data_IF_566162053515
#
_entry.id   IF_566162053515
#
_cell.length_a   1.000
_cell.length_b   1.000
_cell.length_c   1.000
_cell.angle_alpha   90.00
_cell.angle_beta   90.00
_cell.angle_gamma   90.00
#
_symmetry.space_group_name_H-M   'P 1'
#
loop_
_entity.id
_entity.type
_entity.pdbx_description
1 polymer ?
#
# COMPACT_ATOMS: atom_id res chain seq x y z
N UNK A 1 28.44 4.19 27.40
CA UNK A 1 26.51 4.70 28.08
C UNK A 1 25.85 3.82 28.07
N UNK A 2 25.03 3.12 29.01
CA UNK A 2 24.24 1.78 29.40
C UNK A 2 23.10 1.64 28.80
N UNK A 3 22.74 0.67 27.93
CA UNK A 3 21.45 0.81 27.19
C UNK A 3 20.44 0.55 28.02
N UNK A 4 20.67 -0.18 29.21
CA UNK A 4 19.55 -0.44 30.02
C UNK A 4 19.08 0.43 30.32
N UNK A 5 19.81 2.16 30.66
CA UNK A 5 18.34 3.08 30.39
C UNK A 5 17.68 3.58 29.60
N UNK A 6 17.05 2.84 28.14
CA UNK A 6 16.47 3.20 27.28
C UNK A 6 15.53 2.42 27.25
N UNK A 7 15.82 1.14 27.21
CA UNK A 7 15.22 0.13 27.08
C UNK A 7 14.75 -0.21 28.86
N UNK A 8 13.44 -1.08 28.97
CA UNK A 8 12.85 -1.60 30.45
C UNK A 8 12.45 -2.82 29.77
N UNK A 9 12.95 -3.72 30.67
CA UNK A 9 11.98 -5.19 30.73
C UNK A 9 10.51 -5.03 30.59
N UNK A 10 10.02 -4.58 30.67
CA UNK A 10 8.29 -3.72 31.26
C UNK A 10 7.85 -3.55 29.63
N UNK A 11 6.41 -3.49 29.53
CA UNK A 11 6.00 -2.29 28.39
C UNK A 11 5.33 -1.28 29.03
N UNK A 12 6.16 -0.13 28.84
CA UNK A 12 6.02 1.37 29.73
C UNK A 12 5.38 2.16 28.64
N UNK A 13 5.67 2.37 27.14
CA UNK A 13 5.33 2.96 25.81
C UNK A 13 4.11 2.08 25.49
N UNK A 14 2.96 2.40 26.14
CA UNK A 14 1.97 1.84 25.25
C UNK A 14 0.60 2.74 24.87
N UNK A 15 0.99 3.81 24.62
CA UNK A 15 0.33 4.96 24.51
C UNK A 15 0.13 5.04 23.04
N UNK A 16 -0.84 6.27 22.34
CA UNK A 16 -0.62 6.37 21.07
C UNK A 16 0.99 7.44 20.51
N UNK A 17 1.42 6.77 19.42
CA UNK A 17 2.70 6.70 18.48
C UNK A 17 1.97 7.78 17.99
N UNK A 18 2.92 8.84 18.17
CA UNK A 18 2.75 10.08 16.89
C UNK A 18 3.14 10.25 15.87
N UNK A 19 4.10 9.81 15.87
CA UNK A 19 5.30 9.67 15.14
C UNK A 19 4.71 8.50 14.03
N UNK A 20 4.28 7.76 14.36
CA UNK A 20 3.42 6.53 13.26
C UNK A 20 2.00 6.82 13.18
N UNK A 21 1.02 7.95 13.53
CA UNK A 21 0.15 8.56 12.98
C UNK A 21 0.87 9.75 11.72
N UNK A 22 2.08 10.34 12.09
CA UNK A 22 2.44 10.96 10.78
C UNK A 22 2.98 10.08 9.72
N UNK A 23 3.54 9.23 9.96
CA UNK A 23 4.27 8.42 8.57
C UNK A 23 3.11 7.51 7.92
N UNK A 24 1.61 6.94 8.72
CA UNK A 24 0.76 7.01 8.16
C UNK A 24 -0.19 7.77 7.01
N UNK A 25 0.21 9.25 7.72
CA UNK A 25 -0.40 10.31 6.89
C UNK A 25 0.17 10.60 5.71
N UNK A 26 2.01 10.46 6.23
CA UNK A 26 2.82 11.08 4.91
C UNK A 26 2.65 10.01 3.97
N UNK A 27 2.77 8.49 4.38
CA UNK A 27 2.59 7.59 3.34
C UNK A 27 0.99 7.91 2.34
N UNK A 28 0.55 7.76 2.65
CA UNK A 28 -1.01 7.94 1.94
C UNK A 28 -0.92 9.58 0.94
N UNK A 29 0.17 10.42 1.29
CA UNK A 29 0.24 11.94 0.51
C UNK A 29 0.60 11.51 -0.62
N UNK A 30 1.73 10.52 -0.03
CA UNK A 30 3.17 10.19 -1.41
C UNK A 30 2.04 9.42 -2.67
N UNK A 31 1.17 8.64 -1.53
CA UNK A 31 0.39 7.41 -2.67
C UNK A 31 -0.08 7.97 -3.45
N UNK A 32 -0.41 9.22 -3.09
CA UNK A 32 -1.56 9.93 -4.21
C UNK A 32 -1.11 10.80 -5.05
N UNK A 33 0.26 11.80 -4.71
CA UNK A 33 0.93 12.39 -5.34
C UNK A 33 1.78 11.14 -6.56
N UNK A 34 1.60 10.29 -6.17
CA UNK A 34 2.35 9.38 -6.90
C UNK A 34 1.65 8.34 -8.53
N UNK A 35 0.60 8.20 -7.87
CA UNK A 35 -0.60 7.24 -8.83
C UNK A 35 -1.02 8.62 -9.81
N UNK A 36 -1.00 9.89 -9.15
CA UNK A 36 -1.06 10.96 -10.14
C UNK A 36 -0.24 11.05 -11.11
N UNK A 37 1.17 11.04 -10.80
CA UNK A 37 2.42 10.84 -11.64
C UNK A 37 2.10 9.60 -12.20
N UNK A 38 2.54 8.39 -12.02
CA UNK A 38 2.06 7.21 -12.47
C UNK A 38 1.17 7.04 -13.93
N UNK A 39 -0.08 7.02 -13.34
CA UNK A 39 -1.71 7.07 -13.90
C UNK A 39 -1.93 8.53 -15.03
N UNK A 40 -1.07 9.48 -14.81
CA UNK A 40 -1.59 10.89 -15.49
C UNK A 40 -0.77 11.77 -16.16
N UNK A 41 0.52 11.00 -15.92
CA UNK A 41 1.84 12.23 -16.70
C UNK A 41 3.31 10.88 -16.99
N UNK A 42 2.83 10.45 -17.99
CA UNK A 42 3.64 9.53 -18.49
C UNK A 42 5.07 9.93 -19.15
N UNK A 43 5.29 11.16 -19.30
CA UNK A 43 6.78 11.29 -18.96
C UNK A 43 7.67 11.89 -18.31
N UNK A 44 7.17 11.61 -16.90
CA UNK A 44 7.75 11.95 -15.72
C UNK A 44 9.32 11.69 -15.08
N UNK A 45 9.54 11.05 -15.54
CA UNK A 45 11.31 10.88 -15.76
C UNK A 45 12.13 11.69 -16.39
N UNK A 46 11.29 12.80 -17.16
CA UNK A 46 12.37 14.15 -17.70
C UNK A 46 11.94 14.79 -16.73
N UNK A 47 11.31 14.69 -16.19
CA UNK A 47 11.38 16.15 -15.10
C UNK A 47 10.89 15.59 -13.23
N UNK A 48 12.99 16.36 -13.22
CA UNK A 48 14.08 15.34 -12.13
C UNK A 48 13.30 15.67 -10.59
N UNK A 49 11.56 16.25 -10.65
CA UNK A 49 11.27 16.68 -8.60
C UNK A 49 10.22 15.09 -9.23
N UNK A 50 9.69 15.15 -10.16
CA UNK A 50 8.84 13.82 -10.81
C UNK A 50 9.33 12.74 -10.90
N UNK A 51 10.49 12.39 -11.37
CA UNK A 51 11.58 11.34 -11.02
C UNK A 51 11.63 11.06 -9.85
N UNK A 52 12.49 11.90 -8.88
CA UNK A 52 12.55 11.59 -7.10
C UNK A 52 11.40 11.55 -6.84
N UNK A 53 10.27 12.08 -6.54
CA UNK A 53 9.20 11.87 -5.71
C UNK A 53 9.25 9.97 -6.04
N UNK A 54 8.78 9.78 -7.05
CA UNK A 54 8.23 8.55 -8.23
C UNK A 54 8.98 7.44 -7.19
N UNK A 55 10.63 7.49 -8.02
CA UNK A 55 11.25 6.25 -8.13
C UNK A 55 12.06 6.12 -7.20
N UNK A 56 12.12 7.46 -5.89
CA UNK A 56 13.21 7.32 -5.16
C UNK A 56 12.77 7.39 -3.83
N UNK A 57 11.74 8.18 -3.23
CA UNK A 57 10.74 8.55 -2.16
C UNK A 57 9.41 7.64 -2.38
N UNK A 58 8.49 7.45 -2.89
CA UNK A 58 7.64 6.94 -3.01
C UNK A 58 7.93 5.20 -2.97
N UNK A 59 8.94 4.98 -4.07
CA UNK A 59 9.13 3.51 -4.07
C UNK A 59 9.95 2.88 -2.91
N UNK A 60 10.03 3.56 -2.23
CA UNK A 60 11.61 3.44 -0.73
C UNK A 60 10.37 3.77 0.38
N UNK A 61 9.46 4.26 0.60
CA UNK A 61 8.60 4.64 1.55
C UNK A 61 7.03 4.69 1.71
N UNK A 62 6.48 4.56 0.55
CA UNK A 62 4.99 4.57 0.11
C UNK A 62 4.74 3.99 1.14
N UNK A 63 4.07 2.19 0.38
CA UNK A 63 4.12 1.16 0.41
C UNK A 63 4.36 0.58 1.87
N UNK A 64 5.74 0.64 1.61
CA UNK A 64 6.45 0.05 2.76
C UNK A 64 6.48 0.53 4.33
N UNK A 65 6.04 2.03 4.39
CA UNK A 65 5.63 2.64 5.65
C UNK A 65 4.41 2.20 5.93
N UNK A 66 3.67 2.21 5.45
CA UNK A 66 2.30 1.83 5.49
C UNK A 66 2.11 0.53 6.23
N UNK A 67 2.61 -0.30 5.74
CA UNK A 67 2.70 -1.61 6.08
C UNK A 67 3.99 -1.99 7.44
N UNK A 68 4.68 -1.35 7.55
CA UNK A 68 5.24 -1.32 8.70
C UNK A 68 4.42 -1.18 9.88
N UNK A 69 3.98 0.44 10.04
CA UNK A 69 2.67 1.11 10.74
C UNK A 69 1.55 0.15 11.06
N UNK A 70 0.93 -0.83 9.97
CA UNK A 70 -0.03 -1.67 10.09
C UNK A 70 0.47 -2.99 11.10
N UNK A 71 1.70 -3.28 10.96
CA UNK A 71 2.73 -4.35 11.67
C UNK A 71 2.79 -4.10 13.59
N UNK A 72 3.14 -2.47 13.45
CA UNK A 72 3.27 -1.44 14.49
C UNK A 72 2.32 -1.82 14.96
N UNK A 73 0.91 -0.92 14.53
CA UNK A 73 -0.57 -0.89 14.63
C UNK A 73 -1.45 -2.47 15.59
N UNK A 74 -0.56 -3.39 14.86
CA UNK A 74 -1.06 -4.51 15.54
C UNK A 74 -0.59 -4.88 16.96
N UNK A 75 0.42 -4.69 17.46
CA UNK A 75 1.15 -4.86 18.93
C UNK A 75 0.57 -3.44 19.68
N UNK A 76 0.00 -2.61 19.35
CA UNK A 76 -0.38 -1.26 20.23
C UNK A 76 -1.67 -1.24 19.76
N UNK A 77 -2.96 -2.79 19.34
CA UNK A 77 -4.44 -3.09 19.14
C UNK A 77 -4.20 -3.11 21.05
N UNK A 78 -5.48 -2.92 21.34
CA UNK A 78 -6.33 -3.11 22.22
C UNK A 78 -6.98 -4.36 22.49
N UNK A 79 -7.78 -4.55 21.01
CA UNK A 79 -8.77 -5.66 20.46
C UNK A 79 -8.39 -6.40 19.93
N UNK A 80 -7.29 -7.25 20.68
CA UNK A 80 -6.97 -8.55 20.46
C UNK A 80 -7.37 -9.79 19.88
N UNK A 81 -8.38 -9.80 19.64
CA UNK A 81 -9.18 -11.26 19.25
C UNK A 81 -8.66 -11.97 17.85
N UNK A 82 -7.99 -13.31 17.79
CA UNK A 82 -8.00 -13.94 16.38
C UNK A 82 -9.25 -13.59 15.60
N UNK A 83 -10.28 -14.19 15.88
CA UNK A 83 -11.65 -13.97 14.94
C UNK A 83 -11.77 -12.94 14.47
N UNK A 84 -11.50 -11.75 15.31
CA UNK A 84 -11.87 -10.06 14.84
C UNK A 84 -10.74 -10.04 13.84
N UNK A 85 -9.57 -10.31 13.95
CA UNK A 85 -8.39 -9.96 12.48
C UNK A 85 -8.60 -10.61 11.76
N UNK A 86 -9.65 -12.40 11.65
CA UNK A 86 -9.86 -12.79 10.32
C UNK A 86 -11.22 -12.10 9.78
N UNK A 87 -11.81 -11.34 10.60
CA UNK A 87 -13.25 -11.16 9.91
C UNK A 87 -13.08 -9.81 9.06
N UNK A 88 -12.18 -8.99 10.10
CA UNK A 88 -11.60 -7.90 9.29
C UNK A 88 -10.77 -8.08 7.68
N UNK A 89 -10.12 -9.22 8.05
CA UNK A 89 -9.61 -9.06 6.78
C UNK A 89 -10.03 -9.97 6.13
N UNK A 90 -10.81 -10.81 5.98
CA UNK A 90 -12.30 -11.13 4.98
C UNK A 90 -13.11 -9.75 4.46
N UNK A 91 -13.15 -8.61 5.00
CA UNK A 91 -13.95 -7.62 4.89
C UNK A 91 -13.45 -6.69 3.95
N UNK A 92 -11.87 -6.26 4.45
CA UNK A 92 -10.81 -5.49 3.60
C UNK A 92 -10.57 -6.48 2.25
N UNK A 93 -10.96 -7.69 2.52
CA UNK A 93 -10.76 -8.63 0.26
C UNK A 93 -11.74 -8.17 -0.03
N UNK A 94 -13.12 -8.24 0.34
CA UNK A 94 -14.58 -7.46 -0.33
C UNK A 94 -14.42 -6.18 -0.44
N UNK A 95 -13.50 -5.22 0.18
CA UNK A 95 -13.53 -3.95 0.15
C UNK A 95 -12.68 -3.11 -1.47
N UNK A 96 -11.65 -4.53 -1.11
CA UNK A 96 -10.92 -4.17 -1.99
C UNK A 96 -10.82 -4.37 -3.40
N UNK A 97 -11.80 -6.08 -3.45
CA UNK A 97 -12.40 -6.22 -4.83
C UNK A 97 -13.98 -5.33 -5.32
N UNK A 98 -14.64 -4.83 -4.15
CA UNK A 98 -15.94 -3.73 -4.21
C UNK A 98 -14.78 -2.34 -5.33
N UNK A 99 -13.63 -2.15 -4.73
CA UNK A 99 -12.75 -0.93 -5.56
C UNK A 99 -12.09 -1.29 -6.65
N UNK A 100 -11.90 -2.70 -7.09
CA UNK A 100 -11.33 -2.69 -7.85
C UNK A 100 -12.60 -3.24 -9.03
N UNK A 101 -13.81 -3.37 -9.12
CA UNK A 101 -15.21 -3.22 -9.54
C UNK A 101 -15.22 -2.08 -9.79
N UNK A 102 -15.48 -0.90 -9.35
CA UNK A 102 -15.46 0.69 -9.17
C UNK A 102 -14.68 0.99 -10.15
N UNK A 103 -13.23 1.21 -10.18
CA UNK A 103 -11.99 1.78 -10.60
C UNK A 103 -11.86 1.06 -11.68
N UNK A 104 -11.94 -0.22 -12.13
CA UNK A 104 -11.41 -1.20 -13.48
C UNK A 104 -12.45 -1.27 -14.17
N UNK A 105 -13.48 -1.70 -13.56
CA UNK A 105 -14.90 -2.05 -14.28
C UNK A 105 -15.32 -1.28 -14.46
N UNK A 106 -16.42 -0.33 -13.53
CA UNK A 106 -17.37 0.58 -13.94
C UNK A 106 -16.82 1.73 -14.83
N UNK A 107 -15.52 2.23 -14.15
CA UNK A 107 -15.05 3.63 -14.96
C UNK A 107 -14.32 3.19 -16.05
N UNK A 108 -13.62 2.11 -16.35
CA UNK A 108 -13.46 1.89 -17.39
C UNK A 108 -14.76 1.43 -18.60
N UNK A 109 -15.68 0.85 -18.17
CA UNK A 109 -17.21 0.67 -18.91
C UNK A 109 -17.39 1.86 -19.23
N UNK A 110 -17.52 3.01 -18.84
CA UNK A 110 -17.87 4.21 -18.93
C UNK A 110 -16.96 4.67 -20.06
N UNK A 111 -15.79 4.87 -19.35
CA UNK A 111 -14.64 5.05 -21.22
C UNK A 111 -14.95 4.71 -21.90
N UNK A 112 -15.55 3.34 -22.36
CA UNK A 112 -15.19 2.47 -23.41
C UNK A 112 -16.72 3.35 -24.16
N UNK A 113 -18.07 3.01 -23.08
CA UNK A 113 -19.36 4.21 -23.80
C UNK A 113 -19.32 5.12 -24.16
N UNK A 114 -18.08 6.09 -23.94
CA UNK A 114 -17.69 7.27 -24.35
C UNK A 114 -16.60 7.45 -25.13
N UNK A 115 -15.63 6.99 -25.31
CA UNK A 115 -14.74 6.76 -26.84
C UNK A 115 -15.02 5.28 -27.66
N UNK A 116 -15.03 4.42 -27.34
CA UNK A 116 -15.34 3.03 -27.99
C UNK A 116 -13.99 2.88 -28.16
N UNK A 117 -13.18 3.32 -27.23
CA UNK A 117 -11.58 3.12 -27.18
C UNK A 117 -11.26 1.52 -27.01
N UNK A 118 -10.96 -0.10 -28.01
CA UNK A 118 -10.42 -0.80 -27.25
C UNK A 118 -9.50 -0.99 -26.09
N UNK A 119 -8.91 0.13 -25.70
CA UNK A 119 -8.10 0.33 -24.78
C UNK A 119 -8.93 0.37 -23.59
N UNK A 120 -9.62 1.26 -23.48
CA UNK A 120 -10.17 0.86 -21.98
C UNK A 120 -11.42 -0.54 -21.80
N UNK A 121 -12.13 -0.98 -22.61
CA UNK A 121 -12.26 -2.66 -22.37
C UNK A 121 -11.29 -3.03 -22.32
N UNK A 122 -10.08 -3.07 -22.50
CA UNK A 122 -9.08 -3.87 -21.95
C UNK A 122 -8.68 -3.86 -20.71
N UNK A 123 -8.51 -2.38 -20.48
CA UNK A 123 -8.20 -2.05 -18.44
C UNK A 123 -9.38 -2.76 -17.48
N UNK A 124 -10.89 -2.74 -18.48
CA UNK A 124 -11.58 -3.43 -17.09
C UNK A 124 -11.69 -4.83 -17.04
N UNK A 125 -10.78 -5.73 -17.84
CA UNK A 125 -10.20 -6.93 -17.53
C UNK A 125 -9.43 -7.15 -15.85
N UNK A 126 -9.18 -5.90 -15.51
CA UNK A 126 -7.82 -5.76 -14.35
C UNK A 126 -8.82 -5.92 -12.91
N UNK A 127 -9.88 -6.10 -13.33
CA UNK A 127 -11.37 -6.41 -12.21
C UNK A 127 -10.96 -7.34 -11.44
N UNK A 128 -9.57 -7.99 -11.38
CA UNK A 128 -9.53 -9.29 -10.35
C UNK A 128 -7.64 -8.70 -10.17
N UNK A 129 -6.98 -8.00 -10.22
CA UNK A 129 -6.24 -7.54 -10.00
C UNK A 129 -5.80 -7.62 -8.50
N UNK A 130 -4.87 -7.66 -7.90
CA UNK A 130 -3.89 -7.73 -6.67
C UNK A 130 -3.22 -6.57 -6.44
N UNK A 131 -4.21 -6.34 -5.16
CA UNK A 131 -3.72 -4.55 -4.82
C UNK A 131 -3.32 -4.52 -3.01
N UNK A 132 -2.53 -3.46 -2.37
CA UNK A 132 -2.42 -3.26 -1.34
C UNK A 132 -3.64 -3.56 -0.53
N UNK A 133 -4.45 -3.59 -1.21
CA UNK A 133 -6.07 -4.16 -0.03
C UNK A 133 -6.02 -5.44 -0.01
N UNK A 134 -5.95 -6.13 -0.79
CA UNK A 134 -6.01 -7.18 -0.97
C UNK A 134 -4.88 -8.42 -0.54
N UNK A 135 -3.45 -7.76 -0.33
CA UNK A 135 -2.45 -8.20 0.95
C UNK A 135 -2.91 -7.46 2.45
N UNK A 136 -3.43 -6.59 2.59
CA UNK A 136 -4.11 -5.92 3.81
C UNK A 136 -4.88 -7.19 4.49
N UNK A 137 -5.64 -7.75 3.81
CA UNK A 137 -6.69 -8.20 4.08
C UNK A 137 -6.17 -9.94 4.39
N UNK A 138 -5.17 -10.00 3.68
CA UNK A 138 -4.71 -11.43 3.38
C UNK A 138 -3.66 -11.49 4.95
N UNK A 139 -3.05 -10.29 5.10
CA UNK A 139 -2.09 -10.29 6.05
C UNK A 139 -3.08 -10.31 7.43
N UNK A 140 -4.00 -9.45 7.82
CA UNK A 140 -4.97 -9.62 8.81
C UNK A 140 -5.50 -11.26 9.37
N UNK A 141 -5.36 -11.90 8.17
CA UNK A 141 -6.53 -13.21 8.00
C UNK A 141 -5.09 -13.80 9.00
N UNK A 142 -4.19 -13.67 8.46
CA UNK A 142 -2.80 -14.65 8.53
C UNK A 142 -2.09 -13.92 10.27
N UNK A 143 -2.69 -13.03 10.44
CA UNK A 143 -2.49 -12.39 11.80
C UNK A 143 -3.14 -13.12 13.10
N UNK A 144 -4.66 -12.87 12.12
CA UNK A 144 -5.79 -13.96 13.24
C UNK A 144 -4.92 -14.95 13.81
N UNK A 145 -4.12 -16.05 12.85
CA UNK A 145 -3.68 -17.14 12.50
C UNK A 145 -2.36 -17.27 13.54
N UNK A 146 -1.34 -16.62 13.34
CA UNK A 146 -0.68 -15.83 14.09
C UNK A 146 -0.53 -15.71 15.40
N UNK A 147 -1.68 -14.79 16.17
CA UNK A 147 -2.49 -14.70 17.22
C UNK A 147 -2.88 -16.28 17.98
N UNK A 148 -3.38 -16.99 17.00
CA UNK A 148 -3.77 -17.81 17.60
C UNK A 148 -2.89 -19.01 18.29
N UNK A 149 -1.75 -19.04 17.12
CA UNK A 149 -0.92 -19.55 17.85
C UNK A 149 0.78 -19.23 18.47
N UNK A 150 0.12 -17.88 19.39
CA UNK A 150 0.84 -17.44 20.64
C UNK A 150 2.38 -17.06 20.19
N UNK A 151 2.65 -16.56 18.45
CA UNK A 151 3.88 -16.77 17.98
C UNK A 151 4.43 -15.03 18.70
N UNK A 152 5.36 -15.38 18.83
CA UNK A 152 6.55 -13.35 18.94
C UNK A 152 6.85 -13.07 17.80
N UNK A 153 6.81 -11.33 18.37
CA UNK A 153 7.19 -10.92 17.05
C UNK A 153 8.53 -11.63 16.34
N UNK A 154 9.50 -11.89 16.82
CA UNK A 154 10.63 -12.45 15.86
C UNK A 154 10.23 -13.71 15.24
N UNK A 155 9.60 -14.57 15.88
CA UNK A 155 9.37 -15.66 15.09
C UNK A 155 8.61 -15.31 13.97
N UNK A 156 7.74 -14.55 14.19
CA UNK A 156 6.91 -13.89 12.48
C UNK A 156 8.03 -13.28 11.97
N UNK A 157 8.33 -12.17 12.11
CA UNK A 157 9.77 -11.94 11.19
C UNK A 157 10.63 -12.91 11.19
N UNK A 158 11.22 -14.04 11.73
CA UNK A 158 12.15 -15.36 11.10
C UNK A 158 10.74 -15.57 9.98
N UNK A 159 10.06 -16.41 10.23
CA UNK A 159 8.58 -17.01 8.73
C UNK A 159 9.19 -15.55 7.49
N UNK A 160 8.60 -14.64 7.98
CA UNK A 160 8.13 -13.45 7.17
C UNK A 160 9.67 -13.16 5.74
N UNK A 161 11.11 -14.17 6.29
CA UNK A 161 12.23 -13.76 6.07
C UNK A 161 12.33 -15.24 5.14
N UNK A 162 11.98 -16.36 5.72
CA UNK A 162 11.83 -17.61 5.27
C UNK A 162 10.62 -17.30 3.72
N UNK A 163 9.56 -17.01 4.04
CA UNK A 163 7.89 -16.59 3.00
C UNK A 163 9.16 -15.86 1.93
N UNK A 164 10.09 -14.87 2.01
CA UNK A 164 10.37 -13.87 1.32
C UNK A 164 11.37 -14.64 0.16
N UNK A 165 12.09 -15.09 0.68
CA UNK A 165 13.06 -16.19 -0.10
C UNK A 165 12.51 -17.12 -0.72
N UNK A 166 11.52 -18.01 -0.39
CA UNK A 166 10.15 -18.79 -1.30
C UNK A 166 9.90 -17.97 -2.54
N UNK A 167 9.21 -16.94 -2.15
CA UNK A 167 8.62 -15.50 -2.91
C UNK A 167 9.53 -15.29 -4.14
N UNK A 168 10.89 -15.19 -3.69
CA UNK A 168 11.58 -14.49 -4.70
C UNK A 168 12.46 -15.79 -6.09
N UNK A 169 12.33 -16.86 -5.02
CA UNK A 169 12.42 -18.28 -5.68
C UNK A 169 11.44 -18.82 -6.53
N UNK A 170 10.73 -18.60 -6.19
CA UNK A 170 9.39 -18.37 -7.40
C UNK A 170 8.41 -17.47 -8.36
N UNK A 171 8.72 -16.28 -8.08
CA UNK A 171 8.72 -14.64 -8.84
C UNK A 171 8.59 -15.20 -9.89
N UNK A 172 7.72 -15.17 -11.28
CA UNK A 172 7.49 -14.97 -12.57
C UNK A 172 7.95 -16.84 -13.22
N UNK A 173 7.71 -17.79 -12.03
CA UNK A 173 8.15 -19.36 -12.67
C UNK A 173 6.78 -19.93 -12.09
N UNK A 174 5.68 -19.62 -11.83
CA UNK A 174 4.43 -20.33 -12.08
C UNK A 174 3.15 -19.65 -12.42
N UNK A 175 2.96 -20.12 -13.94
CA UNK A 175 1.53 -19.26 -14.46
C UNK A 175 0.73 -21.06 -14.51
N UNK A 176 -0.30 -20.27 -14.43
CA UNK A 176 -1.46 -21.66 -14.89
C UNK A 176 -1.97 -21.72 -16.36
N UNK A 177 -1.90 -20.51 -16.85
CA UNK A 177 -2.55 -20.14 -18.23
C UNK A 177 -3.70 -19.65 -18.33
N UNK A 178 -4.20 -19.23 -16.77
CA UNK A 178 -5.50 -19.17 -16.80
C UNK A 178 -5.29 -17.25 -15.79
N UNK A 179 -5.53 -15.90 -17.11
CA UNK A 179 -5.29 -14.44 -16.14
C UNK A 179 -5.86 -14.61 -14.74
N UNK A 180 -7.29 -14.87 -14.84
CA UNK A 180 -8.19 -15.00 -13.48
C UNK A 180 -7.17 -15.87 -12.15
N UNK A 181 -6.96 -16.79 -12.45
CA UNK A 181 -5.90 -18.13 -11.50
C UNK A 181 -4.75 -17.21 -10.89
N UNK A 182 -3.91 -16.78 -12.33
CA UNK A 182 -2.56 -16.29 -12.22
C UNK A 182 -2.74 -15.07 -11.05
N UNK A 183 -4.01 -13.96 -11.13
CA UNK A 183 -4.47 -13.12 -10.28
C UNK A 183 -4.49 -13.84 -8.92
N UNK A 184 -5.48 -14.54 -8.75
CA UNK A 184 -5.41 -15.44 -7.05
C UNK A 184 -4.35 -15.85 -6.78
N UNK A 185 -3.53 -16.57 -7.86
CA UNK A 185 -1.90 -16.84 -7.13
C UNK A 185 -1.12 -15.61 -6.64
N UNK A 186 -1.26 -14.49 -7.26
CA UNK A 186 -0.34 -13.29 -7.45
C UNK A 186 -0.31 -12.53 -5.70
N UNK A 187 -1.63 -12.95 -5.55
CA UNK A 187 -1.99 -12.52 -4.33
C UNK A 187 -1.34 -13.00 -3.12
N UNK A 188 -0.02 -14.02 -3.24
CA UNK A 188 0.56 -15.03 -2.66
C UNK A 188 1.97 -14.38 -3.05
N UNK A 189 2.36 -15.14 -4.77
CA UNK A 189 3.63 -14.90 -4.91
C UNK A 189 3.89 -13.95 -6.21
N UNK A 190 4.46 -13.88 -7.00
CA UNK A 190 4.45 -13.12 -7.99
C UNK A 190 4.64 -13.62 -9.23
N UNK A 191 3.69 -13.35 -9.98
CA UNK A 191 3.12 -14.09 -11.20
C UNK A 191 3.78 -13.33 -12.85
N UNK A 192 4.00 -12.53 -12.75
CA UNK A 192 3.82 -11.52 -14.13
C UNK A 192 3.06 -11.10 -14.53
N UNK A 193 1.80 -11.33 -13.74
CA UNK A 193 0.41 -10.63 -14.08
C UNK A 193 0.64 -9.30 -13.27
N UNK A 194 -0.55 -8.41 -13.10
CA UNK A 194 -1.04 -7.38 -12.26
C UNK A 194 -0.62 -8.03 -10.95
N UNK A 195 0.02 -8.37 -10.35
CA UNK A 195 0.73 -8.26 -8.82
C UNK A 195 1.77 -7.95 -8.12
N UNK A 196 1.03 -6.85 -7.38
CA UNK A 196 1.94 -5.54 -6.93
C UNK A 196 2.08 -6.19 -5.72
N UNK A 197 1.50 -6.85 -4.67
CA UNK A 197 1.79 -7.05 -3.84
C UNK A 197 1.66 -8.25 -3.06
N UNK A 198 2.30 -9.10 -3.59
CA UNK A 198 2.21 -10.70 -3.02
C UNK A 198 2.76 -11.28 -1.75
N UNK A 199 1.89 -11.69 -0.66
CA UNK A 199 1.98 -11.69 0.58
C UNK A 199 3.47 -12.25 0.77
N UNK A 200 3.98 -13.17 -0.18
CA UNK A 200 5.12 -14.02 0.19
C UNK A 200 6.42 -13.17 0.55
N UNK A 201 6.15 -11.90 -0.49
CA UNK A 201 7.21 -10.76 -0.44
C UNK A 201 7.14 -9.97 0.36
N UNK A 202 6.07 -9.61 0.50
CA UNK A 202 6.02 -8.33 1.03
C UNK A 202 5.30 -8.36 2.67
N UNK A 203 4.69 -9.99 2.99
CA UNK A 203 4.45 -9.79 4.43
C UNK A 203 5.70 -9.10 5.47
N UNK A 204 6.66 -9.47 5.13
CA UNK A 204 8.54 -8.79 5.78
C UNK A 204 8.22 -7.68 5.98
N UNK A 205 7.49 -6.72 5.78
CA UNK A 205 7.71 -4.96 6.14
C UNK A 205 6.51 -5.11 7.48
N UNK A 206 5.20 -5.39 7.43
CA UNK A 206 4.56 -5.51 8.99
C UNK A 206 4.95 -6.32 9.67
N UNK A 207 5.60 -7.48 9.15
CA UNK A 207 6.44 -8.31 9.91
C UNK A 207 7.47 -7.63 10.90
N UNK A 208 8.29 -7.34 10.17
CA UNK A 208 9.22 -5.50 11.06
C UNK A 208 8.81 -4.74 11.63
N UNK A 209 7.30 -4.41 11.22
CA UNK A 209 6.75 -3.57 11.83
C UNK A 209 6.35 -3.93 13.29
N UNK A 210 6.05 -5.18 13.36
CA UNK A 210 5.81 -6.35 14.76
C UNK A 210 7.03 -6.65 15.78
N UNK A 211 7.87 -6.46 15.01
CA UNK A 211 9.30 -6.38 15.97
C UNK A 211 9.51 -4.67 16.36
N UNK A 212 9.47 -4.06 15.12
CA UNK A 212 10.12 -2.83 15.92
C UNK A 212 9.05 -2.18 16.64
N UNK A 213 7.54 -2.45 16.27
CA UNK A 213 6.33 -1.95 17.67
C UNK A 213 6.54 -2.73 19.16
N UNK A 214 6.77 -3.98 19.00
CA UNK A 214 7.54 -4.82 20.34
C UNK A 214 8.72 -4.23 20.76
N UNK A 215 9.33 -3.67 20.24
CA UNK A 215 10.56 -2.57 20.76
C UNK A 215 10.29 -1.58 21.41
N UNK A 216 9.41 -0.47 20.71
CA UNK A 216 9.21 0.11 20.92
C UNK A 216 8.07 0.34 22.23
N UNK A 217 7.31 -0.24 22.71
CA UNK A 217 6.68 -0.76 23.57
C UNK A 217 7.25 -0.77 25.00
N UNK A 218 9.31 -1.23 24.78
CA UNK A 218 9.97 -1.48 25.86
C UNK A 218 10.46 0.34 25.90
N UNK A 219 10.71 1.18 25.43
CA UNK A 219 11.07 2.48 25.20
C UNK A 219 11.00 3.42 26.45
N UNK A 220 12.35 3.67 26.86
CA UNK A 220 11.51 4.34 28.35
C UNK A 220 12.07 5.87 27.95
N UNK A 221 13.06 6.03 27.23
CA UNK A 221 13.66 7.26 26.61
C UNK A 221 13.82 7.12 25.03
N UNK A 222 12.26 8.24 24.86
CA UNK A 222 11.47 8.24 23.46
C UNK A 222 13.50 8.67 22.15
N UNK A 223 13.77 9.90 23.01
CA UNK A 223 14.49 10.79 22.37
C UNK A 223 16.10 10.07 22.04
N UNK A 224 16.64 9.42 23.04
CA UNK A 224 17.67 8.78 23.26
C UNK A 224 17.11 7.59 22.28
N UNK A 225 16.80 7.34 22.12
CA UNK A 225 16.38 5.97 21.54
C UNK A 225 16.02 6.38 19.82
N UNK A 226 15.65 7.36 19.27
CA UNK A 226 15.14 8.04 17.92
C UNK A 226 16.58 8.19 17.81
N UNK A 227 17.39 9.18 18.39
CA UNK A 227 18.59 9.60 18.06
C UNK A 227 19.90 8.24 17.70
N UNK A 228 20.24 7.26 18.57
CA UNK A 228 20.89 6.64 18.65
C UNK A 228 20.22 5.87 17.07
N UNK A 229 19.00 5.59 17.13
CA UNK A 229 18.53 4.60 15.80
C UNK A 229 18.59 5.11 14.55
N UNK A 230 18.74 6.51 14.70
CA UNK A 230 19.05 7.49 13.35
C UNK A 230 20.15 7.32 12.75
N UNK A 231 21.05 7.10 13.46
CA UNK A 231 22.67 6.92 13.24
C UNK A 231 23.01 6.18 12.06
N UNK A 232 22.61 4.14 12.13
CA UNK A 232 22.82 4.01 11.71
C UNK A 232 21.28 3.51 9.94
N UNK A 233 20.60 4.19 10.83
CA UNK A 233 19.44 4.22 9.63
C UNK A 233 19.91 5.74 8.02
N UNK A 234 20.46 6.37 8.68
CA UNK A 234 21.19 7.05 7.87
C UNK A 234 22.20 6.76 7.08
N UNK A 235 23.00 6.21 7.93
CA UNK A 235 24.52 5.19 6.44
C UNK A 235 24.04 4.20 5.88
N UNK A 236 23.06 3.16 6.28
CA UNK A 236 22.51 2.59 5.80
C UNK A 236 21.34 2.81 4.09
N UNK A 237 20.94 3.97 4.41
CA UNK A 237 19.76 4.61 3.27
C UNK A 237 21.12 5.61 2.69
N UNK A 238 22.10 6.16 2.89
CA UNK A 238 22.93 6.71 2.23
C UNK A 238 23.88 5.67 1.23
N UNK A 239 24.25 4.42 1.84
CA UNK A 239 24.80 3.29 0.86
C UNK A 239 23.71 3.08 0.03
N UNK A 240 22.81 2.57 0.36
CA UNK A 240 21.52 1.70 -0.55
C UNK A 240 21.40 2.89 -1.72
N UNK A 241 21.23 4.26 -1.60
CA UNK A 241 21.03 4.82 -2.33
C UNK A 241 22.21 5.03 -3.38
N UNK A 242 23.36 5.23 -3.09
CA UNK A 242 24.44 5.41 -3.69
C UNK A 242 24.70 4.01 -4.20
N UNK A 243 24.65 2.86 -3.85
CA UNK A 243 24.72 1.90 -4.47
C UNK A 243 23.57 1.12 -5.66
N UNK A 244 22.70 1.98 -5.38
CA UNK A 244 21.36 1.32 -6.37
C UNK A 244 21.49 2.36 -7.45
N UNK A 245 22.53 3.47 -7.30
CA UNK A 245 22.03 5.09 -8.06
C UNK A 245 23.04 3.98 -9.13
N UNK A 246 24.28 4.84 -8.49
CA UNK A 246 25.70 4.62 -9.13
C UNK A 246 26.22 3.26 -9.78
N UNK A 247 25.95 2.13 -9.56
CA UNK A 247 26.26 0.91 -9.99
C UNK A 247 25.30 0.20 -10.34
N UNK A 248 25.67 -0.76 -11.72
CA UNK A 248 24.66 -1.35 -12.18
C UNK A 248 25.07 -2.66 -11.43
N UNK A 249 24.04 -3.45 -11.12
CA UNK A 249 24.49 -4.75 -9.72
C UNK A 249 22.99 -5.30 -9.44
N UNK A 250 23.16 -6.23 -9.17
CA UNK A 250 22.09 -7.29 -8.79
C UNK A 250 21.08 -7.45 -7.31
N UNK A 251 21.72 -6.46 -6.98
CA UNK A 251 21.35 -6.36 -5.33
C UNK A 251 20.79 -5.68 -4.84
N UNK A 252 20.29 -4.34 -5.37
CA UNK A 252 19.63 -3.39 -4.90
C UNK A 252 18.67 -2.77 -5.90
N UNK A 253 17.80 -3.67 -6.17
CA UNK A 253 16.97 -3.19 -8.06
C UNK A 253 16.00 -2.95 -7.86
N UNK A 254 14.77 -2.72 -6.78
CA UNK A 254 13.79 -1.86 -6.32
C UNK A 254 13.41 -0.53 -6.76
N UNK A 255 14.41 -0.15 -6.60
CA UNK A 255 14.34 1.38 -7.11
C UNK A 255 14.61 2.06 -8.30
N UNK A 256 15.38 0.24 -9.56
CA UNK A 256 15.52 0.79 -11.01
C UNK A 256 14.48 -0.32 -11.76
N UNK A 257 13.78 -0.82 -11.35
CA UNK A 257 12.98 -1.93 -11.78
C UNK A 257 12.09 -2.35 -11.14
N UNK A 258 10.71 -1.59 -11.87
CA UNK A 258 9.36 -2.02 -11.07
C UNK A 258 9.05 -3.55 -10.91
N UNK A 259 9.06 -4.11 -11.78
CA UNK A 259 9.49 -6.07 -11.34
C UNK A 259 9.95 -6.06 -10.03
N UNK A 260 10.96 -5.83 -9.76
CA UNK A 260 11.91 -6.14 -8.38
C UNK A 260 11.48 -5.66 -7.59
N UNK A 261 10.68 -4.18 -7.96
CA UNK A 261 9.61 -3.64 -6.34
C UNK A 261 9.20 -4.38 -6.10
N UNK A 262 7.88 -5.37 -7.07
CA UNK A 262 6.46 -6.02 -6.74
C UNK A 262 7.01 -7.00 -6.35
N UNK A 263 7.65 -7.90 -6.95
CA UNK A 263 8.43 -8.91 -6.44
C UNK A 263 9.29 -9.03 -4.59
N UNK A 264 9.50 -7.42 -4.29
CA UNK A 264 10.27 -7.05 -3.44
C UNK A 264 11.64 -8.18 -3.13
N UNK A 265 13.04 -7.96 -3.12
CA UNK A 265 13.40 -8.72 -2.53
C UNK A 265 14.42 -8.65 -0.99
N UNK A 266 14.80 -9.42 -0.69
CA UNK A 266 15.71 -9.63 0.84
C UNK A 266 16.43 -8.24 0.76
N UNK A 267 17.11 -8.02 -0.03
CA UNK A 267 18.73 -7.08 0.10
C UNK A 267 17.72 -5.87 0.29
N UNK A 268 16.81 -5.58 -0.79
CA UNK A 268 15.76 -4.25 -0.59
C UNK A 268 14.99 -3.93 0.19
N UNK A 269 14.32 -4.90 0.97
CA UNK A 269 13.25 -4.80 2.17
C UNK A 269 14.39 -4.68 3.40
N UNK A 270 15.26 -5.04 3.77
CA UNK A 270 16.29 -4.72 4.83
C UNK A 270 16.91 -3.27 4.12
N UNK A 271 17.31 -2.72 3.30
CA UNK A 271 17.56 -1.42 3.14
C UNK A 271 16.51 -0.39 3.83
N UNK A 272 15.32 -0.55 3.04
CA UNK A 272 13.86 0.15 3.59
C UNK A 272 13.10 -0.59 4.58
N UNK A 273 13.85 -1.21 5.45
CA UNK A 273 13.56 -1.24 7.22
C UNK A 273 14.38 -0.04 7.58
N UNK A 274 15.57 0.34 7.23
CA UNK A 274 16.25 1.57 7.69
C UNK A 274 15.97 2.86 7.33
N UNK A 275 15.57 3.05 5.94
CA UNK A 275 14.88 3.73 5.09
C UNK A 275 13.34 4.00 6.04
N UNK A 276 12.82 3.45 6.55
CA UNK A 276 11.68 3.81 7.14
C UNK A 276 11.67 3.87 8.44
N UNK A 277 12.44 3.49 8.53
CA UNK A 277 13.05 3.78 10.52
C UNK A 277 13.56 5.03 10.83
N UNK A 278 14.13 5.74 9.55
CA UNK A 278 14.78 7.12 9.51
C UNK A 278 13.79 8.31 9.13
N UNK A 279 13.11 7.93 8.48
CA UNK A 279 11.81 8.98 8.07
C UNK A 279 10.79 8.82 9.65
N UNK A 280 10.55 7.44 10.17
CA UNK A 280 9.73 7.59 11.46
C UNK A 280 10.64 8.28 12.58
N UNK A 281 12.25 8.29 12.78
CA UNK A 281 12.85 9.00 13.59
C UNK A 281 12.74 10.50 13.30
N UNK A 282 12.59 11.02 11.44
CA UNK A 282 12.20 11.98 11.10
C UNK A 282 10.80 12.82 11.66
N UNK A 283 9.70 12.42 11.36
CA UNK A 283 8.57 12.44 12.32
C UNK A 283 8.60 12.27 13.73
N UNK A 284 9.40 11.08 14.47
CA UNK A 284 9.19 11.75 15.92
C UNK A 284 9.58 13.24 16.24
N UNK A 285 10.67 13.69 15.85
CA UNK A 285 11.63 15.24 15.82
C UNK A 285 10.41 16.51 15.03
N UNK A 286 9.35 15.94 14.68
CA UNK A 286 8.50 17.11 14.16
C UNK A 286 7.63 16.82 14.78
N UNK A 287 7.02 16.01 15.58
CA UNK A 287 5.51 15.72 16.08
C UNK A 287 6.01 15.27 17.73
N UNK A 288 7.18 15.30 18.21
CA UNK A 288 7.68 16.32 19.64
C UNK A 288 7.07 17.21 20.19
N UNK A 289 7.25 18.18 18.68
CA UNK A 289 7.08 19.63 19.66
C UNK A 289 5.82 20.34 19.31
N UNK A 290 5.10 19.38 18.43
CA UNK A 290 3.74 19.78 18.06
C UNK A 290 2.37 19.95 19.14
N UNK A 291 2.14 20.91 19.50
CA UNK A 291 0.49 20.90 20.21
C UNK A 291 -0.51 19.23 19.80
N UNK A 292 -1.30 19.02 20.63
CA UNK A 292 -1.80 17.82 20.27
C UNK A 292 -3.60 18.31 19.30
N UNK A 293 -3.53 19.63 19.48
CA UNK A 293 -4.66 20.28 18.23
C UNK A 293 -4.32 20.62 17.23
N UNK A 294 -2.41 20.59 16.84
CA UNK A 294 -1.78 20.66 15.61
C UNK A 294 -1.82 19.27 14.83
N UNK A 295 -2.19 18.27 15.80
CA UNK A 295 -1.24 16.86 15.88
C UNK A 295 -2.97 16.33 14.77
N UNK A 296 -4.51 17.30 15.41
CA UNK A 296 -5.29 16.34 14.96
C UNK A 296 -5.86 16.38 13.12
N UNK A 297 -5.54 17.25 12.75
CA UNK A 297 -5.41 16.77 10.96
C UNK A 297 -4.62 15.55 10.80
N UNK A 298 -3.63 15.27 11.35
CA UNK A 298 -2.61 14.01 11.03
C UNK A 298 -3.43 12.86 11.47
N UNK A 299 -3.76 13.11 12.92
CA UNK A 299 -4.60 11.87 13.35
C UNK A 299 -6.38 11.21 12.61
N UNK A 300 -6.73 12.88 12.03
CA UNK A 300 -7.76 12.20 11.02
C UNK A 300 -7.69 11.80 9.53
N UNK A 301 -6.28 11.99 8.96
CA UNK A 301 -5.76 11.28 7.91
C UNK A 301 -5.14 9.61 8.55
N UNK A 302 -4.49 9.62 9.61
CA UNK A 302 -3.69 8.20 9.93
C UNK A 302 -4.90 7.27 10.53
N UNK A 303 -6.17 7.53 10.73
CA UNK A 303 -7.32 6.77 11.65
C UNK A 303 -8.33 6.47 10.19
N UNK A 304 -8.58 7.58 9.09
CA UNK A 304 -9.07 6.87 7.65
C UNK A 304 -8.49 6.65 6.90
N UNK A 305 -7.10 6.07 6.98
CA UNK A 305 -6.48 5.75 5.77
C UNK A 305 -6.64 4.40 4.80
N UNK A 306 -7.60 3.15 5.45
CA UNK A 306 -8.51 2.81 3.88
C UNK A 306 -9.20 3.19 3.42
N UNK A 307 -10.05 4.21 4.10
CA UNK A 307 -11.27 5.70 3.54
C UNK A 307 -10.33 6.30 1.94
N UNK A 308 -8.80 6.72 2.60
CA UNK A 308 -8.47 7.39 2.03
C UNK A 308 -7.89 6.74 0.46
N UNK A 309 -7.03 5.47 0.90
CA UNK A 309 -6.61 4.68 -0.07
C UNK A 309 -8.43 4.42 -1.72
N UNK A 310 -9.03 3.71 -0.97
CA UNK A 310 -10.41 3.51 -1.63
C UNK A 310 -10.74 5.17 -2.59
N UNK A 311 -10.69 6.23 -1.61
CA UNK A 311 -11.63 7.42 -2.63
C UNK A 311 -10.60 8.17 -3.31
N UNK A 312 -9.51 8.09 -2.93
CA UNK A 312 -8.84 8.78 -4.00
C UNK A 312 -8.19 7.53 -5.43
N UNK A 313 -8.50 6.83 -4.87
CA UNK A 313 -8.28 5.70 -6.14
C UNK A 313 -8.95 5.79 -7.53
N UNK A 314 -10.23 6.07 -6.82
CA UNK A 314 -11.76 6.24 -7.49
C UNK A 314 -11.32 7.57 -8.11
N UNK A 315 -11.23 8.68 -7.39
CA UNK A 315 -10.80 9.30 -8.40
C UNK A 315 -9.67 9.52 -9.09
N UNK A 316 -8.82 8.99 -8.90
CA UNK A 316 -7.62 9.58 -9.88
C UNK A 316 -7.81 8.03 -11.02
N UNK A 317 -8.65 7.01 -11.22
CA UNK A 317 -9.31 6.22 -11.82
C UNK A 317 -10.35 6.64 -12.84
N UNK A 318 -11.30 8.20 -12.48
CA UNK A 318 -12.45 8.87 -12.99
C UNK A 318 -11.40 10.17 -13.85
N UNK A 319 -10.00 10.45 -13.14
CA UNK A 319 -9.23 11.14 -14.48
C UNK A 319 -8.63 10.40 -15.32
N UNK A 320 -8.27 9.71 -15.07
CA UNK A 320 -7.59 8.47 -16.16
C UNK A 320 -8.50 8.19 -17.24
N UNK A 321 -8.95 7.39 -16.49
CA UNK A 321 -10.31 6.29 -17.71
C UNK A 321 -11.19 7.57 -17.96
N UNK A 322 -11.94 8.18 -17.56
CA UNK A 322 -13.11 8.83 -18.15
C UNK A 322 -12.37 10.77 -18.88
N UNK A 323 -12.00 11.01 -18.22
CA UNK A 323 -11.33 12.35 -18.70
C UNK A 323 -10.14 11.91 -19.87
N UNK A 324 -9.43 11.27 -19.09
CA UNK A 324 -8.74 10.68 -20.48
C UNK A 324 -8.80 10.04 -21.38
N UNK A 325 -8.87 8.50 -21.47
CA UNK A 325 -9.50 7.99 -22.58
C UNK A 325 -10.19 8.08 -22.85
N UNK A 326 -11.28 8.01 -22.36
CA UNK A 326 -12.89 8.93 -22.32
C UNK A 326 -13.21 10.00 -23.67
N UNK A 327 -12.70 11.21 -22.70
CA UNK A 327 -12.59 12.74 -23.18
C UNK A 327 -11.21 13.01 -24.07
N UNK A 328 -10.24 12.32 -23.98
CA UNK A 328 -9.15 12.51 -24.97
C UNK A 328 -7.70 13.81 -23.90
N UNK A 329 -8.57 13.82 -22.81
CA UNK A 329 -8.00 15.15 -22.12
C UNK A 329 -6.54 14.35 -21.43
N UNK A 330 -5.42 15.78 -22.22
CA UNK A 330 -4.01 15.22 -21.47
C UNK A 330 -3.67 15.68 -20.26
N UNK A 331 -2.64 15.18 -19.08
CA UNK A 331 -2.27 15.82 -18.38
C UNK A 331 -0.41 16.04 -18.48
N UNK A 332 -0.01 16.14 -19.70
CA UNK A 332 0.68 16.36 -19.78
C UNK A 332 2.53 17.68 -19.36
N UNK A 333 1.79 17.91 -17.82
CA UNK A 333 2.60 18.72 -17.28
C UNK A 333 2.51 18.54 -16.02
N UNK A 334 4.06 18.58 -15.17
CA UNK A 334 3.86 18.30 -13.85
C UNK A 334 3.32 19.28 -13.03
N UNK A 335 2.88 20.79 -13.73
CA UNK A 335 2.13 21.65 -13.02
C UNK A 335 0.91 20.74 -12.99
N UNK A 336 -0.24 20.48 -14.10
CA UNK A 336 -0.80 19.86 -14.09
C UNK A 336 -1.34 18.38 -12.60
N UNK A 337 -0.71 17.88 -13.20
CA UNK A 337 -0.42 16.14 -12.35
C UNK A 337 -0.67 16.65 -10.61
N UNK A 338 0.72 17.69 -10.10
CA UNK A 338 0.28 17.77 -8.59
C UNK A 338 -0.51 18.56 -8.12
N UNK A 339 -1.71 19.84 -8.93
CA UNK A 339 -2.54 20.89 -9.32
C UNK A 339 -3.73 19.34 -9.17
N UNK A 340 -3.94 18.34 -9.61
CA UNK A 340 -4.92 16.82 -9.59
C UNK A 340 -4.58 16.72 -7.99
N UNK A 341 -3.65 16.23 -7.96
CA UNK A 341 -3.38 15.70 -6.59
C UNK A 341 -3.60 16.21 -5.24
N UNK A 342 -3.37 17.66 -5.82
CA UNK A 342 -3.83 18.19 -4.27
C UNK A 342 -5.47 18.29 -4.85
N UNK A 343 -6.13 18.17 -5.25
CA UNK A 343 -7.84 18.49 -5.62
C UNK A 343 -8.12 17.15 -5.48
N UNK A 344 -7.34 16.62 -5.67
CA UNK A 344 -7.74 14.64 -5.14
C UNK A 344 -7.56 14.85 -3.47
N UNK A 345 -6.37 15.06 -3.05
CA UNK A 345 -6.27 15.14 -1.42
C UNK A 345 -7.27 15.74 -0.81
N UNK A 346 -7.87 17.39 -1.49
CA UNK A 346 -8.29 18.02 -1.01
C UNK A 346 -9.73 17.50 -1.23
N UNK A 347 -10.68 16.56 -1.84
CA UNK A 347 -11.79 16.04 -2.32
C UNK A 347 -12.07 14.62 -1.67
N UNK A 348 -11.37 13.64 -1.52
CA UNK A 348 -10.78 12.75 -0.67
C UNK A 348 -11.23 13.37 0.90
N UNK A 349 -10.38 14.41 1.03
CA UNK A 349 -10.35 14.96 2.65
C UNK A 349 -12.22 15.11 3.36
N UNK A 350 -12.60 16.13 2.16
CA UNK A 350 -13.79 16.70 2.26
C UNK A 350 -15.09 15.11 2.83
N UNK A 351 -14.81 14.38 1.31
CA UNK A 351 -15.83 13.13 1.57
C UNK A 351 -15.38 12.34 2.55
N UNK A 352 -14.81 12.36 2.78
CA UNK A 352 -14.44 11.32 4.67
C UNK A 352 -14.98 11.91 5.54
N UNK A 353 -14.82 13.19 5.69
CA UNK A 353 -15.00 14.16 6.59
C UNK A 353 -16.88 14.24 7.00
N UNK A 354 -17.31 14.51 5.62
CA UNK A 354 -18.91 14.70 5.67
C UNK A 354 -19.69 12.83 5.57
N UNK A 355 -18.83 11.44 5.49
CA UNK A 355 -18.92 10.65 5.51
C UNK A 355 -19.03 10.18 7.23
N UNK A 356 -17.75 10.67 7.56
CA UNK A 356 -18.08 10.12 9.65
C UNK A 356 -18.89 10.79 10.03
N UNK A 357 -18.98 12.42 9.23
CA UNK A 357 -20.34 13.18 10.55
C UNK A 357 -21.44 12.53 10.04
N UNK A 358 -22.10 12.12 8.59
CA UNK A 358 -23.25 12.27 8.76
C UNK A 358 -23.72 10.76 7.99
N UNK A 359 -22.76 10.11 7.76
CA UNK A 359 -23.32 8.62 6.74
C UNK A 359 -22.61 7.15 7.77
N UNK A 360 -21.81 7.32 7.78
CA UNK A 360 -20.88 6.57 8.81
C UNK A 360 -21.65 5.33 9.40
N UNK A 361 -22.60 5.93 10.16
CA UNK A 361 -23.59 4.73 11.45
C UNK A 361 -24.53 3.85 10.62
N UNK A 362 -25.45 4.80 9.41
CA UNK A 362 -26.63 4.38 8.31
C UNK A 362 -26.06 3.36 7.59
N UNK A 363 -24.65 3.69 7.12
CA UNK A 363 -24.21 2.91 5.99
C UNK A 363 -23.13 1.63 6.52
N UNK A 364 -23.03 1.57 8.40
CA UNK A 364 -22.45 0.61 9.23
C UNK A 364 -23.78 -0.14 9.21
N UNK A 365 -24.83 -0.35 9.41
CA UNK A 365 -25.96 -0.12 9.76
C UNK A 365 -26.44 -1.12 8.45
N UNK A 366 -26.85 -0.58 7.70
CA UNK A 366 -27.10 -0.93 5.92
C UNK A 366 -26.26 -2.25 5.33
N UNK A 367 -25.24 -2.03 5.47
CA UNK A 367 -24.23 -3.07 4.60
C UNK A 367 -24.27 -4.22 5.57
N UNK A 368 -24.29 -4.00 6.48
CA UNK A 368 -24.13 -5.36 8.05
C UNK A 368 -25.08 -6.19 8.04
N UNK A 369 -25.76 -5.41 7.99
CA UNK A 369 -27.72 -6.37 7.83
C UNK A 369 -27.67 -7.25 6.75
N UNK A 370 -26.76 -7.01 5.87
CA UNK A 370 -26.90 -8.15 4.13
C UNK A 370 -25.58 -8.29 3.83
N UNK A 371 -24.77 -8.02 4.75
CA UNK A 371 -23.24 -8.13 3.90
C UNK A 371 -22.88 -9.27 2.95
N UNK A 372 -23.50 -10.87 3.55
CA UNK A 372 -23.67 -11.87 2.22
C UNK A 372 -24.12 -11.80 1.02
N UNK A 373 -25.06 -11.10 1.06
CA UNK A 373 -25.95 -10.59 -0.61
C UNK A 373 -24.74 -10.00 -0.80
N UNK A 374 -24.51 -8.27 -0.59
CA UNK A 374 -23.08 -7.07 -1.03
C UNK A 374 -22.41 -8.51 -1.61
N UNK A 375 -21.51 -9.43 -0.53
CA UNK A 375 -20.20 -9.87 -1.21
C UNK A 375 -20.52 -10.39 -2.06
N UNK A 376 -21.84 -11.60 -2.72
CA UNK A 376 -21.85 -12.20 -3.75
C UNK A 376 -22.00 -11.26 -4.56
N UNK A 377 -23.07 -10.47 -4.83
CA UNK A 377 -22.83 -9.07 -6.19
C UNK A 377 -22.18 -8.13 -6.10
N UNK A 378 -21.12 -8.02 -5.49
CA UNK A 378 -19.61 -7.84 -5.62
C UNK A 378 -19.08 -8.99 -6.65
N UNK A 379 -19.17 -10.35 -5.87
CA UNK A 379 -17.96 -11.30 -6.97
C UNK A 379 -18.74 -11.57 -7.99
N UNK A 380 -19.87 -11.56 -8.43
CA UNK A 380 -20.76 -11.87 -9.28
C UNK A 380 -20.93 -10.59 -10.16
N UNK A 381 -20.78 -9.47 -10.30
CA UNK A 381 -20.61 -8.37 -11.06
C UNK A 381 -19.17 -7.95 -11.30
N UNK A 382 -17.92 -8.81 -10.79
CA UNK A 382 -16.15 -9.05 -10.99
C UNK A 382 -16.57 -9.74 -12.31
N UNK A 383 -17.27 -10.51 -12.07
CA UNK A 383 -17.01 -12.15 -13.20
C UNK A 383 -17.70 -11.40 -14.12
N UNK A 384 -19.09 -11.01 -14.28
CA UNK A 384 -19.70 -10.27 -15.39
C UNK A 384 -18.45 -9.26 -16.70
N UNK A 385 -18.64 -8.32 -15.49
CA UNK A 385 -17.34 -7.47 -16.19
C UNK A 385 -15.62 -8.19 -16.65
N UNK A 386 -15.25 -9.49 -15.93
CA UNK A 386 -14.10 -9.59 -16.77
C UNK A 386 -14.86 -10.68 -17.88
N UNK A 387 -15.66 -11.44 -17.61
CA UNK A 387 -16.36 -12.07 -19.04
C UNK A 387 -16.58 -10.87 -20.33
N UNK A 388 -17.37 -10.14 -20.05
CA UNK A 388 -17.88 -9.13 -20.86
C UNK A 388 -16.67 -8.59 -21.76
N UNK A 389 -15.14 -8.21 -20.96
CA UNK A 389 -14.00 -7.54 -21.40
C UNK A 389 -13.28 -8.72 -22.28
N UNK A 390 -13.16 -9.66 -21.54
CA UNK A 390 -12.54 -11.05 -22.32
C UNK A 390 -12.87 -11.51 -23.11
N UNK A 391 -14.45 -11.38 -23.80
CA UNK A 391 -14.89 -11.56 -25.19
C UNK A 391 -14.82 -10.54 -26.24
N UNK A 392 -14.00 -9.06 -25.74
CA UNK A 392 -13.77 -8.03 -26.95
C UNK A 392 -12.78 -7.92 -27.42
N UNK A 393 -11.72 -8.78 -26.36
CA UNK A 393 -9.92 -8.64 -26.75
C UNK A 393 -9.96 -9.79 -27.51
N UNK A 394 -9.63 -9.49 -28.53
CA UNK A 394 -9.15 -10.78 -29.32
C UNK A 394 -7.38 -11.25 -29.22
N UNK A 395 -6.42 -10.06 -28.54
CA UNK A 395 -5.14 -10.40 -27.85
C UNK A 395 -5.19 -9.20 -26.53
N UNK A 396 -5.07 -9.72 -25.58
CA UNK A 396 -5.19 -9.27 -24.09
C UNK A 396 -3.74 -8.13 -24.08
N UNK A 397 -3.76 -6.59 -24.21
CA UNK A 397 -2.81 -6.33 -24.42
C UNK A 397 -1.84 -6.56 -22.84
N UNK A 398 -1.01 -6.80 -23.21
CA UNK A 398 0.23 -6.92 -22.26
C UNK A 398 0.36 -5.38 -21.85
N UNK A 399 -0.72 -5.15 -20.92
CA UNK A 399 -0.84 -3.66 -20.27
C UNK A 399 0.65 -3.41 -19.25
N UNK A 400 1.06 -4.34 -19.02
CA UNK A 400 2.15 -4.26 -18.75
C UNK A 400 3.76 -4.00 -19.31
N UNK A 401 3.79 -4.39 -20.79
CA UNK A 401 4.98 -4.09 -21.68
C UNK A 401 4.64 -2.84 -22.02
N UNK A 402 3.93 -2.12 -22.70
CA UNK A 402 3.88 -0.61 -22.86
C UNK A 402 4.58 0.52 -22.02
N UNK A 403 4.78 -0.27 -20.88
CA UNK A 403 4.85 0.68 -19.62
C UNK A 403 6.85 0.45 -19.68
N UNK A 404 7.05 -1.24 -20.00
CA UNK A 404 8.35 -1.48 -19.29
C UNK A 404 9.20 -1.61 -20.81
N UNK A 405 8.70 -1.02 -21.75
CA UNK A 405 9.61 -0.72 -22.94
C UNK A 405 10.54 0.66 -22.86
#
# INVERSE_FOLDING_TARGET
MHINSIISKDRVNTGRQREVDALKAFSIIMMIITHCIDDLYPNYEEHFISFLINDYLAQTIGAQGFMICMGIGMVYSRHAEPKSYVHRGVNILIIGQLLNLIRYGLIFCVAYAISGDPLARAYSFLVFSSDILQFAGLFLILSGLIMQLKLKPGHVFALSVVLNIIGMGLAGRIHTGSYVLDQLLGMFIFTDSESYFPLFNWFIFPAFGMLLGELMTHVTDKKKFYALTAIPCVIVSVIYYYVAVNFDQPVFTAIREWKSFCYMRLPDAFAMFFINTLVLCIWFLVTSGLSDKAMEPVRFVSRNINRYYCVHSVFIYIVAGVLGLGLGIEFNAPAKCYLTALIIFICTTVIIWFYEKHMARKCVEFFGRHKYVWYAIVIILSIAICVWSAAGVSEFPNVTNDYLE
#
